data_IF_422882657873
#
_entry.id   IF_422882657873
#
_cell.length_a   1.000
_cell.length_b   1.000
_cell.length_c   1.000
_cell.angle_alpha   90.00
_cell.angle_beta   90.00
_cell.angle_gamma   90.00
#
_symmetry.space_group_name_H-M   'P 1'
#
loop_
_entity.id
_entity.type
_entity.pdbx_description
1 polymer ?
#
# COMPACT_ATOMS: atom_id res chain seq x y z
N UNK A 1 -1.56 6.23 -30.71
CA UNK A 1 -3.21 6.42 -31.56
C UNK A 1 -3.60 4.86 -30.96
N UNK A 2 -4.37 4.64 -29.54
CA UNK A 2 -4.99 3.87 -28.93
C UNK A 2 -6.08 4.70 -27.95
N UNK A 3 -7.47 4.29 -28.71
CA UNK A 3 -8.67 4.50 -27.95
C UNK A 3 -8.83 5.15 -26.92
N UNK A 4 -9.31 6.17 -27.97
CA UNK A 4 -10.48 7.20 -26.89
C UNK A 4 -11.82 6.37 -26.38
N UNK A 5 -11.90 5.07 -27.25
CA UNK A 5 -13.22 3.64 -26.74
C UNK A 5 -13.13 3.61 -25.63
N UNK A 6 -12.22 3.39 -24.73
CA UNK A 6 -12.48 3.25 -23.03
C UNK A 6 -13.27 3.74 -22.18
N UNK A 7 -13.76 5.24 -22.48
CA UNK A 7 -14.68 5.87 -21.96
C UNK A 7 -16.32 5.66 -22.21
N UNK A 8 -16.79 4.80 -22.86
CA UNK A 8 -17.86 3.87 -22.11
C UNK A 8 -17.29 2.83 -20.78
N UNK A 9 -16.95 3.53 -19.75
CA UNK A 9 -16.99 2.33 -18.75
C UNK A 9 -18.47 2.08 -17.91
N UNK A 10 -18.41 0.89 -18.80
CA UNK A 10 -20.50 0.47 -19.02
C UNK A 10 -20.14 -0.23 -17.57
N UNK A 11 -20.51 1.02 -16.50
CA UNK A 11 -20.82 0.32 -14.89
C UNK A 11 -22.09 -0.82 -15.26
N UNK A 12 -21.86 -1.75 -15.05
CA UNK A 12 -22.70 -3.03 -15.16
C UNK A 12 -23.78 -2.27 -13.84
N UNK A 13 -25.18 -2.14 -14.20
CA UNK A 13 -25.78 -1.75 -13.05
C UNK A 13 -25.83 -0.82 -11.98
N UNK A 14 -25.72 0.44 -12.00
CA UNK A 14 -25.45 1.01 -10.33
C UNK A 14 -27.28 0.51 -9.62
N UNK A 15 -26.67 -0.15 -8.78
CA UNK A 15 -27.26 -0.19 -7.43
C UNK A 15 -27.63 0.94 -6.33
N UNK A 16 -28.41 1.62 -6.33
CA UNK A 16 -28.77 2.53 -4.85
C UNK A 16 -29.26 1.95 -3.56
N UNK A 17 -28.34 2.41 -2.74
CA UNK A 17 -28.89 1.87 -1.61
C UNK A 17 -29.44 3.26 -0.25
N UNK A 18 -30.42 2.75 0.43
CA UNK A 18 -30.83 4.38 1.38
C UNK A 18 -30.25 4.77 2.93
N UNK A 19 -29.16 3.42 3.03
CA UNK A 19 -28.28 3.66 4.33
C UNK A 19 -27.05 2.44 3.90
N UNK A 20 -26.11 2.70 4.29
CA UNK A 20 -24.78 2.32 4.38
C UNK A 20 -24.83 0.72 5.05
N UNK A 21 -26.16 0.39 6.05
CA UNK A 21 -25.98 -0.75 6.84
C UNK A 21 -26.82 -1.63 5.27
N UNK A 22 -27.21 -1.14 5.17
CA UNK A 22 -28.38 -2.40 3.66
C UNK A 22 -27.52 -2.13 3.05
N UNK A 23 -26.62 -1.24 2.56
CA UNK A 23 -25.50 -1.57 1.46
C UNK A 23 -24.66 -2.66 2.16
N UNK A 24 -24.05 -2.82 3.36
CA UNK A 24 -23.44 -3.85 3.93
C UNK A 24 -23.99 -5.31 4.17
N UNK A 25 -25.12 -5.57 4.26
CA UNK A 25 -26.13 -6.30 4.77
C UNK A 25 -25.96 -6.70 3.25
N UNK A 26 -26.09 -6.24 2.06
CA UNK A 26 -26.20 -6.46 0.45
C UNK A 26 -24.73 -7.02 0.33
N UNK A 27 -23.56 -7.01 0.38
CA UNK A 27 -22.34 -7.31 0.28
C UNK A 27 -22.28 -8.60 1.33
N UNK A 28 -22.50 -8.91 2.64
CA UNK A 28 -22.15 -9.73 3.79
C UNK A 28 -22.86 -10.95 2.70
N UNK A 29 -23.52 -11.03 1.68
CA UNK A 29 -24.15 -12.35 1.09
C UNK A 29 -23.20 -12.87 0.39
N UNK A 30 -22.25 -13.72 0.29
CA UNK A 30 -20.88 -14.54 -0.41
C UNK A 30 -20.88 -14.12 -1.96
N UNK A 31 -22.30 -14.06 -2.60
CA UNK A 31 -22.58 -13.90 -4.23
C UNK A 31 -22.10 -12.50 -4.31
N UNK A 32 -22.48 -11.55 -3.55
CA UNK A 32 -22.66 -10.43 -4.61
C UNK A 32 -21.37 -9.42 -4.37
N UNK A 33 -20.61 -9.61 -3.10
CA UNK A 33 -19.06 -9.33 -3.11
C UNK A 33 -18.46 -9.52 -3.83
N UNK A 34 -18.10 -10.15 -4.85
CA UNK A 34 -16.94 -11.03 -6.02
C UNK A 34 -17.81 -9.78 -7.00
N UNK A 35 -19.25 -9.14 -7.43
CA UNK A 35 -19.76 -8.06 -8.13
C UNK A 35 -19.38 -7.11 -8.18
N UNK A 36 -19.45 -6.42 -7.09
CA UNK A 36 -19.40 -4.92 -6.46
C UNK A 36 -18.19 -4.43 -6.56
N UNK A 37 -17.92 -3.81 -7.30
CA UNK A 37 -16.31 -2.99 -7.67
C UNK A 37 -16.18 -1.97 -6.48
N UNK A 38 -17.13 -1.03 -6.07
CA UNK A 38 -16.71 -0.23 -5.29
C UNK A 38 -17.87 0.94 -4.53
N UNK A 39 -18.39 0.78 -3.92
CA UNK A 39 -19.41 1.85 -3.09
C UNK A 39 -19.25 3.64 -3.03
N UNK A 40 -20.11 4.32 -3.70
CA UNK A 40 -19.70 5.79 -3.81
C UNK A 40 -20.90 5.76 -2.27
N UNK A 41 -20.45 6.96 -1.42
CA UNK A 41 -20.74 7.43 -0.21
C UNK A 41 -20.66 8.62 -0.53
N UNK A 42 -21.93 9.11 -0.40
CA UNK A 42 -22.13 10.93 -0.30
C UNK A 42 -22.58 11.18 1.02
N UNK A 43 -21.58 11.99 1.54
CA UNK A 43 -21.28 12.39 3.22
C UNK A 43 -22.48 13.77 3.22
N UNK A 44 -23.88 13.50 3.25
CA UNK A 44 -24.64 14.56 2.74
C UNK A 44 -26.03 14.06 3.46
N UNK A 45 -26.78 15.04 4.37
CA UNK A 45 -28.05 14.69 4.84
C UNK A 45 -29.42 15.33 3.30
N UNK A 46 -29.33 14.32 2.89
CA UNK A 46 -30.84 14.19 1.86
C UNK A 46 -31.90 13.60 2.93
N UNK A 47 -33.55 14.86 2.30
CA UNK A 47 -34.51 14.65 3.30
C UNK A 47 -35.16 14.04 2.35
N UNK A 48 -35.02 14.25 0.60
CA UNK A 48 -35.48 14.16 -0.03
C UNK A 48 -34.93 12.90 -1.18
N UNK A 49 -35.41 12.21 -2.27
CA UNK A 49 -34.63 11.54 -3.14
C UNK A 49 -34.58 12.50 -4.46
N UNK A 50 -35.09 13.86 -4.32
CA UNK A 50 -34.79 14.76 -5.41
C UNK A 50 -34.17 15.69 -4.33
N UNK A 51 -33.34 15.78 -3.49
CA UNK A 51 -32.60 16.92 -3.11
C UNK A 51 -31.28 17.07 -4.03
N UNK A 52 -30.90 18.75 -4.32
CA UNK A 52 -29.88 18.64 -4.82
C UNK A 52 -28.82 18.45 -4.34
N UNK A 53 -27.66 18.23 -5.23
CA UNK A 53 -25.90 17.57 -5.07
C UNK A 53 -25.29 19.12 -4.25
N UNK A 54 -25.13 19.43 -3.10
CA UNK A 54 -24.59 20.16 -2.51
C UNK A 54 -23.35 20.88 -3.38
N UNK A 55 -22.89 22.11 -2.91
CA UNK A 55 -21.63 22.87 -4.09
C UNK A 55 -20.46 22.37 -3.57
N UNK A 56 -19.90 21.95 -2.75
CA UNK A 56 -19.72 21.56 -1.74
C UNK A 56 -19.95 20.21 -1.61
N UNK A 57 -19.32 19.20 -2.62
CA UNK A 57 -19.60 17.58 -2.45
C UNK A 57 -18.78 16.83 -1.55
N UNK A 58 -19.59 16.08 -0.53
CA UNK A 58 -17.76 15.23 0.19
C UNK A 58 -18.71 14.16 -0.17
N UNK A 59 -17.44 13.08 -0.31
CA UNK A 59 -18.18 11.95 -0.63
C UNK A 59 -16.38 10.98 -0.17
N UNK A 60 -16.70 9.85 -0.18
CA UNK A 60 -16.14 8.67 0.01
C UNK A 60 -16.19 7.18 -0.92
N UNK A 61 -14.78 6.65 -0.87
CA UNK A 61 -15.16 5.55 -1.78
C UNK A 61 -14.46 4.27 -1.04
N UNK A 62 -15.53 3.34 -1.10
CA UNK A 62 -15.77 2.29 -0.01
C UNK A 62 -15.32 1.12 -1.50
N UNK A 63 -13.67 0.05 -1.35
CA UNK A 63 -13.58 -0.57 -2.03
C UNK A 63 -13.71 -1.80 -0.83
N UNK A 64 -13.40 -3.16 -1.97
CA UNK A 64 -13.55 -4.57 -1.33
C UNK A 64 -12.36 -4.49 -0.90
N UNK A 65 -11.58 -5.37 0.29
CA UNK A 65 -10.60 -5.38 0.51
C UNK A 65 -9.72 -6.33 0.17
N UNK A 66 -10.83 -7.54 -0.14
CA UNK A 66 -10.02 -8.49 -1.40
C UNK A 66 -9.72 -7.59 -2.91
N UNK A 67 -8.51 -7.47 -2.71
CA UNK A 67 -7.98 -7.47 -4.06
C UNK A 67 -8.03 -7.87 -5.38
N UNK A 68 -8.81 -8.23 -6.16
CA UNK A 68 -9.21 -8.82 -7.40
C UNK A 68 -7.71 -8.96 -8.59
N UNK A 69 -6.83 -7.63 -8.63
CA UNK A 69 -5.82 -7.95 -9.33
C UNK A 69 -5.16 -8.72 -8.58
N UNK A 70 -4.07 -9.96 -9.38
CA UNK A 70 -2.86 -10.82 -9.26
C UNK A 70 -2.82 -11.46 -8.04
N UNK A 71 -3.97 -13.25 -8.16
CA UNK A 71 -3.54 -14.09 -6.82
C UNK A 71 -1.91 -13.81 -6.39
N UNK A 72 -1.01 -13.66 -7.20
CA UNK A 72 0.26 -13.88 -6.33
C UNK A 72 1.02 -12.94 -5.83
N UNK A 73 0.21 -11.90 -5.72
CA UNK A 73 0.36 -10.11 -4.66
C UNK A 73 -0.33 -10.50 -4.00
N UNK A 74 -1.34 -11.15 -3.51
CA UNK A 74 -2.24 -11.52 -2.43
C UNK A 74 -1.23 -12.61 -1.56
N UNK A 75 -0.57 -13.58 -1.62
CA UNK A 75 -0.07 -14.45 -1.21
C UNK A 75 1.48 -13.27 -0.10
N UNK A 76 1.67 -12.77 -1.04
CA UNK A 76 3.54 -12.09 -0.67
C UNK A 76 3.02 -10.78 -0.18
N UNK A 77 1.98 -9.83 -0.99
CA UNK A 77 1.60 -8.76 -0.37
C UNK A 77 0.45 -8.45 0.74
N UNK A 78 1.00 -7.38 1.24
CA UNK A 78 -0.51 -7.05 2.58
C UNK A 78 -1.82 -6.78 1.37
N UNK A 79 -2.77 -8.13 1.58
CA UNK A 79 -4.82 -7.77 1.23
C UNK A 79 -4.94 -6.37 1.38
N UNK A 80 -4.52 -5.42 2.40
CA UNK A 80 -5.50 -4.27 2.88
C UNK A 80 -4.63 -3.30 2.16
N UNK A 81 -5.44 -2.53 1.80
CA UNK A 81 -6.01 -1.06 1.22
C UNK A 81 -4.20 -0.34 2.18
N UNK A 82 -4.22 0.10 3.28
CA UNK A 82 -2.95 0.62 4.37
C UNK A 82 -3.34 1.40 4.17
N UNK A 83 -4.53 2.14 4.76
CA UNK A 83 -5.13 3.63 4.55
C UNK A 83 -4.77 3.96 6.07
N UNK A 84 -4.36 3.18 7.05
CA UNK A 84 -3.65 3.73 8.49
C UNK A 84 -2.34 4.23 7.93
N UNK A 85 -1.52 4.31 7.21
CA UNK A 85 -0.03 4.68 7.06
C UNK A 85 -0.12 5.39 5.58
N UNK A 86 0.19 7.07 5.79
CA UNK A 86 0.65 8.35 4.56
C UNK A 86 2.38 7.25 3.81
N UNK A 87 2.89 7.48 4.59
CA UNK A 87 3.87 6.61 4.28
C UNK A 87 4.08 5.22 4.69
N UNK A 88 4.63 3.99 3.78
CA UNK A 88 5.50 2.77 4.43
C UNK A 88 6.67 3.09 5.48
N UNK A 89 6.33 2.02 6.46
CA UNK A 89 7.43 2.38 7.87
C UNK A 89 8.45 1.99 7.61
N UNK A 90 9.21 1.37 7.14
CA UNK A 90 10.48 1.54 6.22
C UNK A 90 10.39 1.67 4.59
N UNK A 91 11.06 2.74 4.32
CA UNK A 91 11.34 3.04 3.17
C UNK A 91 12.15 1.91 2.12
N UNK A 92 11.92 2.03 1.08
CA UNK A 92 12.35 1.02 0.15
C UNK A 92 13.79 1.70 -0.60
N UNK A 93 14.82 0.67 -0.40
CA UNK A 93 16.24 1.46 -1.16
C UNK A 93 16.07 1.73 -2.59
N UNK A 94 15.16 1.52 -3.38
CA UNK A 94 15.11 2.07 -4.61
C UNK A 94 13.64 2.21 -4.70
N UNK A 95 13.29 2.47 -6.11
CA UNK A 95 11.67 2.48 -6.60
C UNK A 95 11.16 1.86 -5.98
N UNK A 96 9.68 2.23 -5.47
CA UNK A 96 8.51 1.94 -4.42
C UNK A 96 8.25 0.90 -5.11
N UNK A 97 7.83 0.89 -6.49
CA UNK A 97 7.34 -0.29 -7.15
C UNK A 97 8.20 0.04 -8.43
N UNK A 98 8.78 -1.35 -9.48
CA UNK A 98 9.22 -1.40 -10.67
C UNK A 98 8.21 -1.42 -11.81
N UNK A 99 6.92 -1.62 -11.80
CA UNK A 99 5.94 -1.61 -12.62
C UNK A 99 4.91 0.01 -12.73
N UNK A 100 4.45 0.30 -13.21
CA UNK A 100 4.13 1.80 -13.75
C UNK A 100 2.96 2.10 -13.13
N UNK A 101 2.35 1.07 -12.70
CA UNK A 101 0.48 1.09 -12.07
C UNK A 101 0.95 1.57 -10.15
N UNK A 102 2.56 1.88 -9.73
CA UNK A 102 2.13 2.63 -8.86
C UNK A 102 2.67 1.56 -7.48
N UNK A 103 2.15 0.51 -7.72
CA UNK A 103 2.14 -1.09 -6.86
C UNK A 103 0.99 -0.82 -5.44
N UNK A 104 1.65 -1.81 -4.71
CA UNK A 104 0.78 -1.90 -3.92
C UNK A 104 0.43 -0.35 -2.43
N UNK A 105 -0.79 -0.09 -2.46
CA UNK A 105 -1.99 -1.18 -2.13
C UNK A 105 -2.44 -1.25 -3.77
N UNK A 106 -2.10 -0.89 -4.56
CA UNK A 106 -2.69 -1.29 -6.33
C UNK A 106 -4.10 -0.01 -6.50
N UNK A 107 -3.81 1.36 -6.21
CA UNK A 107 -4.86 2.01 -6.45
C UNK A 107 -5.30 1.94 -7.89
N UNK A 108 -4.13 1.94 -9.07
CA UNK A 108 -4.30 2.26 -10.41
C UNK A 108 -4.87 0.39 -10.77
N UNK A 109 -4.44 -0.43 -10.58
CA UNK A 109 -4.43 -1.80 -11.01
C UNK A 109 -6.10 -2.33 -10.49
N UNK A 110 -6.62 -1.87 -9.40
CA UNK A 110 -7.91 -2.33 -8.70
C UNK A 110 -8.62 -1.24 -9.04
N UNK A 111 -8.49 -0.28 -9.79
CA UNK A 111 -9.74 0.55 -10.65
C UNK A 111 -9.63 1.82 -9.48
N UNK A 112 -9.61 2.29 -8.01
CA UNK A 112 -9.56 3.80 -7.37
C UNK A 112 -9.33 5.26 -8.27
N UNK A 113 -8.14 5.02 -8.93
CA UNK A 113 -8.41 6.50 -9.61
C UNK A 113 -8.96 6.56 -10.68
N UNK A 114 -9.75 4.94 -11.67
CA UNK A 114 -10.65 5.54 -12.70
C UNK A 114 -12.07 5.48 -11.88
N UNK A 115 -12.25 5.28 -10.65
CA UNK A 115 -13.95 5.58 -10.29
C UNK A 115 -13.74 6.84 -9.84
N UNK A 116 -12.66 7.34 -8.73
CA UNK A 116 -12.73 8.57 -8.45
C UNK A 116 -12.39 9.79 -9.98
N UNK A 117 -11.87 9.35 -10.77
CA UNK A 117 -11.79 10.28 -12.14
C UNK A 117 -13.19 10.71 -12.62
N UNK A 118 -13.71 9.38 -13.16
CA UNK A 118 -15.44 9.04 -13.52
C UNK A 118 -16.40 10.07 -12.35
N UNK A 119 -16.31 9.88 -10.76
CA UNK A 119 -16.90 10.26 -10.38
C UNK A 119 -16.76 11.86 -10.25
N UNK A 120 -15.98 12.53 -10.37
CA UNK A 120 -15.01 13.63 -10.33
C UNK A 120 -15.59 14.15 -11.55
N UNK A 121 -15.60 14.05 -12.54
CA UNK A 121 -16.23 14.10 -13.95
C UNK A 121 -17.63 14.30 -13.65
N UNK A 122 -18.53 13.03 -13.30
CA UNK A 122 -19.81 13.03 -12.54
C UNK A 122 -20.11 14.40 -12.27
N UNK A 123 -19.57 14.62 -10.83
CA UNK A 123 -20.14 15.70 -9.97
C UNK A 123 -19.69 17.13 -11.24
N UNK A 124 -18.73 17.53 -11.71
CA UNK A 124 -18.18 18.41 -12.49
C UNK A 124 -19.89 18.66 -13.64
N UNK A 125 -20.28 17.62 -14.05
CA UNK A 125 -21.36 17.39 -15.17
C UNK A 125 -22.28 17.74 -14.40
N UNK A 126 -22.87 17.52 -13.24
CA UNK A 126 -24.10 17.57 -12.75
C UNK A 126 -24.47 19.40 -12.23
N UNK A 127 -23.03 19.94 -11.94
CA UNK A 127 -22.73 21.12 -12.03
C UNK A 127 -23.17 21.78 -12.84
N UNK A 128 -22.29 21.77 -13.88
CA UNK A 128 -21.93 22.72 -14.88
C UNK A 128 -21.82 22.43 -16.30
N UNK A 129 -23.17 21.03 -16.75
CA UNK A 129 -23.51 20.90 -17.32
C UNK A 129 -22.77 21.05 -18.39
N UNK A 130 -22.78 21.95 -19.83
CA UNK A 130 -22.29 21.67 -20.93
C UNK A 130 -21.08 22.34 -21.13
N UNK A 131 -20.95 22.98 -20.07
CA UNK A 131 -19.45 24.08 -19.73
C UNK A 131 -18.24 23.18 -19.64
N UNK A 132 -19.52 21.69 -18.50
CA UNK A 132 -18.15 20.84 -18.35
C UNK A 132 -17.67 19.76 -19.76
N UNK A 133 -18.65 19.44 -20.60
CA UNK A 133 -18.84 18.60 -21.58
C UNK A 133 -17.64 19.33 -22.45
N UNK A 134 -17.80 20.57 -22.75
CA UNK A 134 -16.74 21.60 -23.73
C UNK A 134 -15.13 21.57 -22.86
N UNK A 135 -15.06 21.65 -21.59
CA UNK A 135 -13.97 21.21 -21.44
C UNK A 135 -12.85 20.33 -21.18
N UNK A 136 -14.08 18.92 -21.41
CA UNK A 136 -13.48 17.48 -21.08
C UNK A 136 -13.14 16.85 -22.30
N UNK A 137 -13.84 17.50 -23.72
CA UNK A 137 -13.54 17.66 -25.24
C UNK A 137 -12.33 18.37 -25.26
N UNK A 138 -11.74 19.50 -24.58
CA UNK A 138 -10.49 20.18 -25.00
C UNK A 138 -9.18 19.29 -23.81
N UNK A 139 -9.56 19.11 -22.64
CA UNK A 139 -8.55 18.49 -21.67
C UNK A 139 -8.33 17.20 -21.24
N UNK A 140 -7.43 16.81 -21.92
CA UNK A 140 -6.96 15.17 -21.48
C UNK A 140 -6.34 15.20 -20.21
N UNK A 141 -6.51 14.22 -19.19
CA UNK A 141 -5.78 14.17 -17.96
C UNK A 141 -5.19 12.74 -18.42
N UNK A 142 -3.98 12.93 -17.79
CA UNK A 142 -3.08 11.39 -17.86
C UNK A 142 -2.19 11.37 -16.31
N UNK A 143 -2.01 10.49 -15.87
CA UNK A 143 -1.47 10.09 -14.24
C UNK A 143 -0.08 9.42 -14.99
N UNK A 144 1.27 9.74 -14.94
CA UNK A 144 2.50 9.33 -14.35
C UNK A 144 3.25 9.54 -13.37
N UNK A 145 3.88 8.31 -13.31
CA UNK A 145 4.93 8.42 -11.84
C UNK A 145 6.26 9.51 -11.90
N UNK A 146 6.77 10.07 -10.94
CA UNK A 146 8.00 10.66 -10.88
C UNK A 146 8.91 9.64 -11.45
N UNK A 147 9.75 9.77 -12.14
CA UNK A 147 10.95 9.27 -12.58
C UNK A 147 12.12 8.98 -11.83
N UNK A 148 12.46 7.59 -11.35
CA UNK A 148 13.43 7.24 -10.35
C UNK A 148 14.88 7.25 -10.88
N UNK A 149 15.40 7.83 -10.14
CA UNK A 149 17.06 7.74 -10.92
C UNK A 149 17.39 6.45 -11.27
N UNK A 150 18.15 6.95 -11.92
CA UNK A 150 19.08 5.12 -11.97
C UNK A 150 19.47 4.19 -10.55
N UNK A 151 19.16 3.44 -10.45
CA UNK A 151 19.93 2.70 -9.07
C UNK A 151 20.04 0.97 -9.49
N UNK A 152 21.22 0.71 -8.78
CA UNK A 152 21.51 -0.55 -8.69
C UNK A 152 21.30 -1.57 -7.33
N UNK A 153 20.83 -2.97 -7.82
CA UNK A 153 19.54 -3.51 -6.79
C UNK A 153 20.92 -4.25 -6.34
N UNK A 154 21.72 -3.94 -5.43
CA UNK A 154 22.75 -5.38 -4.86
C UNK A 154 22.19 -5.85 -3.43
N UNK A 155 21.60 -7.05 -3.30
CA UNK A 155 21.46 -7.63 -2.66
C UNK A 155 22.15 -8.06 -2.15
N UNK A 156 23.39 -8.47 -2.37
CA UNK A 156 24.27 -8.62 -1.70
C UNK A 156 24.42 -7.80 -0.22
N UNK A 157 25.13 -6.21 -0.91
CA UNK A 157 25.23 -5.11 0.00
C UNK A 157 24.29 -5.04 0.97
N UNK A 158 22.95 -4.99 1.13
CA UNK A 158 22.02 -5.34 1.94
C UNK A 158 22.07 -6.38 2.87
N UNK A 159 22.30 -7.57 2.21
CA UNK A 159 22.35 -8.48 3.42
C UNK A 159 23.35 -9.03 3.90
N UNK A 160 24.77 -8.30 3.73
CA UNK A 160 26.18 -8.19 3.81
C UNK A 160 25.89 -7.06 5.48
N UNK A 161 25.09 -6.13 5.81
CA UNK A 161 24.75 -5.64 6.65
C UNK A 161 24.60 -6.29 7.72
N UNK A 162 23.80 -7.09 7.59
CA UNK A 162 22.81 -7.78 8.73
C UNK A 162 24.00 -9.17 9.02
N UNK A 163 23.91 -10.28 8.28
CA UNK A 163 24.85 -11.22 8.23
C UNK A 163 26.42 -10.67 8.77
N UNK A 164 27.40 -9.84 8.42
CA UNK A 164 28.65 -9.25 8.66
C UNK A 164 28.72 -8.98 10.59
N UNK A 165 27.82 -8.27 10.53
CA UNK A 165 28.03 -7.88 12.77
C UNK A 165 27.89 -9.28 13.15
N UNK A 166 26.99 -9.86 12.74
CA UNK A 166 26.53 -11.41 13.51
C UNK A 166 27.60 -12.62 13.33
N UNK A 167 28.19 -12.31 12.37
CA UNK A 167 29.31 -13.61 11.90
C UNK A 167 30.42 -13.00 13.14
N UNK A 168 30.80 -11.31 13.16
CA UNK A 168 31.76 -11.21 14.04
C UNK A 168 31.52 -10.97 15.71
N UNK A 169 30.28 -11.25 16.27
CA UNK A 169 30.14 -11.69 17.45
C UNK A 169 30.24 -12.71 17.65
N UNK A 170 29.91 -13.49 16.20
CA UNK A 170 30.10 -15.35 16.98
C UNK A 170 31.57 -15.82 16.92
N UNK A 171 32.38 -15.00 16.21
CA UNK A 171 33.62 -15.27 16.10
C UNK A 171 34.18 -14.41 17.49
N UNK A 172 33.64 -13.68 17.94
CA UNK A 172 34.32 -12.63 19.70
C UNK A 172 33.48 -13.31 20.80
N UNK A 173 32.49 -14.03 20.38
CA UNK A 173 31.91 -15.11 21.68
C UNK A 173 32.59 -16.29 21.90
N UNK A 174 33.03 -16.74 20.64
CA UNK A 174 33.93 -17.91 20.88
C UNK A 174 35.21 -17.86 21.46
N UNK A 175 35.82 -16.40 21.32
CA UNK A 175 37.37 -16.10 21.40
C UNK A 175 37.49 -15.81 23.36
N UNK A 176 36.08 -15.29 23.04
CA UNK A 176 35.84 -14.59 24.64
C UNK A 176 35.85 -15.83 25.82
N UNK A 177 34.96 -16.77 25.52
CA UNK A 177 34.59 -18.03 26.15
C UNK A 177 35.79 -18.82 26.33
N UNK A 178 36.44 -18.60 25.35
CA UNK A 178 38.06 -19.15 25.89
C UNK A 178 38.81 -18.81 26.70
N UNK A 179 39.08 -17.29 26.60
CA UNK A 179 39.92 -16.50 27.30
C UNK A 179 39.30 -16.60 28.16
N UNK A 180 37.78 -16.42 28.71
CA UNK A 180 36.73 -16.74 30.15
C UNK A 180 37.52 -18.31 30.62
N UNK A 181 37.62 -18.72 30.00
CA UNK A 181 37.66 -20.50 30.73
C UNK A 181 39.14 -20.31 31.18
N UNK A 182 40.45 -20.25 30.27
CA UNK A 182 41.67 -19.89 30.65
C UNK A 182 42.15 -19.20 31.63
N UNK A 183 41.13 -18.03 32.11
CA UNK A 183 41.41 -17.00 33.55
C UNK A 183 41.17 -17.65 34.16
N UNK A 184 39.97 -18.76 34.36
CA UNK A 184 39.09 -18.82 35.53
C UNK A 184 40.21 -20.44 35.85
N UNK A 185 40.24 -21.20 35.35
CA UNK A 185 41.61 -22.14 34.97
C UNK A 185 42.91 -22.06 35.69
N UNK A 186 43.52 -20.55 35.10
CA UNK A 186 44.64 -19.76 36.11
C UNK A 186 44.20 -19.10 37.45
N UNK A 187 42.99 -18.59 37.56
CA UNK A 187 42.77 -18.32 39.03
C UNK A 187 42.96 -19.40 39.76
N UNK A 188 41.62 -20.48 39.14
CA UNK A 188 41.66 -21.68 39.96
C UNK A 188 43.15 -22.59 40.17
N UNK A 189 44.10 -22.70 39.73
CA UNK A 189 45.08 -23.15 40.35
C UNK A 189 46.17 -22.12 40.41
N UNK A 190 46.02 -20.85 40.95
CA UNK A 190 46.67 -20.18 41.77
C UNK A 190 47.71 -19.61 41.16
N UNK A 191 47.63 -19.85 39.87
CA UNK A 191 49.34 -19.86 38.96
C UNK A 191 50.13 -18.66 38.90
N UNK A 192 49.05 -17.26 39.39
CA UNK A 192 50.11 -16.28 39.00
C UNK A 192 50.45 -15.75 40.30
N UNK A 193 50.01 -16.29 41.86
CA UNK A 193 50.81 -16.60 43.17
C UNK A 193 51.49 -16.94 43.52
N UNK A 194 52.11 -18.52 42.75
CA UNK A 194 52.77 -19.04 43.56
C UNK A 194 54.86 -18.37 42.84
N UNK A 195 54.98 -17.87 42.26
CA UNK A 195 55.86 -17.53 41.50
C UNK A 195 56.58 -16.16 42.18
N UNK A 196 55.25 -15.68 42.64
CA UNK A 196 55.31 -14.26 44.29
C UNK A 196 55.87 -14.61 45.73
N UNK A 197 55.75 -16.12 45.77
CA UNK A 197 55.64 -16.89 47.24
C UNK A 197 57.24 -17.35 47.35
N UNK A 198 57.73 -17.77 45.64
CA UNK A 198 58.94 -18.07 45.46
C UNK A 198 60.27 -17.09 45.61
N UNK A 199 60.10 -16.20 45.70
CA UNK A 199 61.29 -15.05 45.77
C UNK A 199 61.55 -14.41 47.28
#
# INVERSE_FOLDING_TARGET
MWTTDILDFCLSAVLGFSSEEEFEDYIKQKKNSENVLAAIVFDHDFKNSNDPLPLKVKYYLRFSNDKKSNMLDNIYGKSSWLTNFLFPSVPSVGPRNKDDNGGSPGYISEGFLFVQHALDKAIMRYHSGQAAETLFSNVSVFVQRFPYPSYYHDFFFMFSGIFIPLVLVCIFFLNHLTLIQSLVWEKENRLKVTPLFLR
#
